data_IF_534854233881
#
_entry.id   IF_534854233881
#
_cell.length_a   1.000
_cell.length_b   1.000
_cell.length_c   1.000
_cell.angle_alpha   90.00
_cell.angle_beta   90.00
_cell.angle_gamma   90.00
#
_symmetry.space_group_name_H-M   'P 1'
#
loop_
_entity.id
_entity.type
_entity.pdbx_description
1 polymer ?
#
# COMPACT_ATOMS: atom_id res chain seq x y z
N UNK A 1 19.32 0.33 8.58
CA UNK A 1 18.06 0.51 8.79
C UNK A 1 17.60 1.04 7.70
N UNK A 2 16.35 0.45 7.46
CA UNK A 2 15.24 0.83 6.15
C UNK A 2 14.32 1.71 6.74
N UNK A 3 13.76 2.76 6.43
CA UNK A 3 12.39 3.84 6.58
C UNK A 3 11.75 3.66 5.28
N UNK A 4 10.91 3.55 6.04
CA UNK A 4 9.51 3.67 4.91
C UNK A 4 9.23 5.42 4.26
N UNK A 5 8.63 5.61 3.60
CA UNK A 5 8.19 6.66 3.25
C UNK A 5 6.73 7.58 3.85
N UNK A 6 7.28 8.57 3.63
CA UNK A 6 5.59 9.52 4.13
C UNK A 6 4.57 9.13 3.73
N UNK A 7 3.00 9.15 4.35
CA UNK A 7 2.18 9.07 3.44
C UNK A 7 1.71 10.06 2.47
N UNK A 8 1.20 9.02 1.46
CA UNK A 8 0.72 10.00 0.06
C UNK A 8 -0.77 10.14 0.63
N UNK A 9 -0.73 11.03 1.50
CA UNK A 9 -2.66 11.02 1.67
C UNK A 9 -2.82 12.74 1.60
N UNK A 10 -4.47 12.71 1.35
CA UNK A 10 -4.59 14.27 1.74
C UNK A 10 -6.22 14.23 2.22
N UNK A 11 -6.77 15.55 2.60
CA UNK A 11 -8.14 15.57 3.55
C UNK A 11 -8.93 14.81 2.72
N UNK A 12 -9.13 14.70 1.63
CA UNK A 12 -9.97 14.57 0.97
C UNK A 12 -9.68 12.48 0.54
N UNK A 13 -9.13 11.99 0.80
CA UNK A 13 -7.90 10.87 1.23
C UNK A 13 -9.48 10.12 2.29
N UNK A 14 -9.99 9.00 1.27
CA UNK A 14 -11.18 8.00 1.58
C UNK A 14 -10.54 6.78 2.06
N UNK A 15 -9.87 5.97 1.05
CA UNK A 15 -9.23 4.87 1.34
C UNK A 15 -7.70 4.77 1.16
N UNK A 16 -6.85 4.11 2.03
CA UNK A 16 -5.48 4.02 2.04
C UNK A 16 -5.19 2.57 1.80
N UNK A 17 -4.29 2.57 0.80
CA UNK A 17 -3.72 1.37 0.33
C UNK A 17 -2.44 0.90 1.19
N UNK A 18 -2.35 0.28 1.84
CA UNK A 18 -0.69 -0.37 2.94
C UNK A 18 -0.21 -0.94 2.54
N UNK A 19 1.08 -1.00 2.02
CA UNK A 19 1.88 -2.00 1.98
C UNK A 19 2.70 -2.50 3.26
N UNK A 20 3.63 -3.53 3.87
CA UNK A 20 4.37 -3.69 4.85
C UNK A 20 5.48 -2.63 4.83
N UNK A 21 6.26 -2.82 3.76
CA UNK A 21 7.72 -1.66 3.89
C UNK A 21 7.85 -1.59 2.12
N UNK A 22 8.50 -0.47 1.82
CA UNK A 22 9.04 -0.68 0.33
C UNK A 22 10.24 -1.50 -0.04
N UNK A 23 9.78 -2.17 -1.22
CA UNK A 23 11.06 -3.37 -1.88
C UNK A 23 12.35 -1.95 -2.06
N UNK A 24 13.26 -3.28 -2.30
CA UNK A 24 14.42 -2.35 -2.51
C UNK A 24 14.52 -1.33 -3.88
N UNK A 25 13.59 -1.49 -4.94
CA UNK A 25 13.59 -0.59 -6.01
C UNK A 25 12.67 0.37 -5.31
N UNK A 26 11.86 0.41 -5.06
CA UNK A 26 11.08 1.27 -4.03
C UNK A 26 11.53 2.20 -3.45
N UNK A 27 12.85 1.64 -2.82
CA UNK A 27 14.19 2.58 -2.02
C UNK A 27 14.52 3.26 -2.61
N UNK A 28 15.20 2.29 -4.04
CA UNK A 28 16.30 3.24 -4.92
C UNK A 28 15.57 3.98 -5.47
N UNK A 29 14.55 3.67 -6.15
CA UNK A 29 13.92 4.76 -6.79
C UNK A 29 13.27 6.25 -5.99
N UNK A 30 12.86 6.12 -4.93
CA UNK A 30 12.09 6.78 -3.82
C UNK A 30 10.67 7.10 -4.59
N UNK A 31 10.05 5.60 -4.94
CA UNK A 31 9.00 5.25 -5.59
C UNK A 31 8.23 4.17 -5.03
N UNK A 32 6.75 4.14 -4.88
CA UNK A 32 5.71 3.00 -4.11
C UNK A 32 5.94 2.08 -5.70
N UNK A 33 6.30 0.75 -4.99
CA UNK A 33 6.24 -0.25 -6.20
C UNK A 33 6.67 0.02 -7.27
N UNK A 34 7.55 0.68 -7.63
CA UNK A 34 8.40 0.42 -8.63
C UNK A 34 9.26 -0.16 -9.47
N UNK A 35 9.46 -1.55 -8.71
CA UNK A 35 9.99 -2.89 -9.62
C UNK A 35 9.18 -3.38 -10.69
N UNK A 36 9.76 -3.22 -11.95
CA UNK A 36 9.59 -3.72 -13.09
C UNK A 36 8.15 -4.37 -13.11
N UNK A 37 8.19 -6.01 -12.44
CA UNK A 37 7.09 -6.85 -12.40
C UNK A 37 6.21 -6.84 -11.16
N UNK A 38 6.38 -5.62 -10.37
CA UNK A 38 4.96 -5.68 -9.33
C UNK A 38 4.34 -5.12 -10.38
N UNK A 39 3.00 -5.86 -9.73
CA UNK A 39 1.71 -5.66 -10.37
C UNK A 39 0.84 -4.51 -10.19
N UNK A 40 1.01 -3.73 -9.09
CA UNK A 40 0.10 -2.59 -8.37
C UNK A 40 -0.38 -1.85 -9.26
N UNK A 41 0.63 -1.15 -9.82
CA UNK A 41 0.18 0.26 -11.12
C UNK A 41 -0.89 -0.57 -12.08
N UNK A 42 -0.60 -1.42 -12.58
CA UNK A 42 -1.08 -2.50 -13.69
C UNK A 42 -2.80 -2.50 -12.92
N UNK A 43 -2.77 -3.15 -12.19
CA UNK A 43 -4.22 -3.35 -11.21
C UNK A 43 -4.88 -2.10 -11.03
N UNK A 44 -4.00 -0.94 -10.44
CA UNK A 44 -5.10 0.61 -9.98
C UNK A 44 -5.28 0.66 -11.36
N UNK A 45 -4.47 0.82 -12.02
CA UNK A 45 -4.84 2.03 -13.81
C UNK A 45 -6.05 1.13 -14.32
N UNK A 46 -6.26 -0.57 -14.12
CA UNK A 46 -7.42 -1.56 -15.28
C UNK A 46 -8.17 -0.63 -14.13
N UNK A 47 -8.39 -0.64 -13.08
CA UNK A 47 -9.71 -0.69 -11.82
C UNK A 47 -10.22 0.99 -11.87
N UNK A 48 -9.21 1.56 -12.26
CA UNK A 48 -9.41 3.06 -12.32
C UNK A 48 -10.11 3.19 -13.65
N UNK A 49 -10.79 2.76 -14.48
CA UNK A 49 -11.42 2.94 -15.64
C UNK A 49 -10.49 2.70 -16.86
N UNK A 50 -9.57 1.81 -16.66
CA UNK A 50 -8.56 1.24 -17.67
C UNK A 50 -7.58 2.34 -17.89
N UNK A 51 -7.50 3.59 -17.11
CA UNK A 51 -5.87 4.47 -17.43
C UNK A 51 -4.80 4.16 -17.62
N UNK A 52 -3.99 4.56 -19.05
CA UNK A 52 -2.68 4.51 -19.23
C UNK A 52 -1.67 4.94 -18.26
N UNK A 53 -1.09 3.66 -17.39
CA UNK A 53 -0.22 3.96 -16.73
C UNK A 53 0.69 4.89 -17.06
N UNK A 54 0.73 6.18 -16.34
CA UNK A 54 1.99 6.93 -16.14
C UNK A 54 3.47 6.39 -16.35
N UNK A 55 4.14 6.84 -16.66
CA UNK A 55 5.72 6.44 -16.35
C UNK A 55 6.52 7.95 -15.56
N UNK A 56 5.70 9.06 -14.62
CA UNK A 56 6.03 9.90 -13.76
C UNK A 56 5.02 9.06 -12.88
N UNK A 57 6.34 9.30 -11.85
CA UNK A 57 5.49 8.90 -10.76
C UNK A 57 4.55 10.02 -10.05
N UNK A 58 4.89 11.10 -9.81
CA UNK A 58 4.18 12.59 -9.14
C UNK A 58 2.50 12.12 -9.70
N UNK A 59 2.95 12.30 -11.67
CA UNK A 59 1.21 11.68 -11.81
C UNK A 59 0.39 10.97 -11.49
N UNK A 60 1.25 9.46 -11.22
CA UNK A 60 0.50 8.29 -10.43
C UNK A 60 0.06 8.72 -8.93
N UNK A 61 0.62 9.25 -8.82
CA UNK A 61 0.32 9.67 -6.97
C UNK A 61 -1.16 11.01 -7.25
N UNK A 62 -0.97 11.36 -8.13
CA UNK A 62 -2.30 12.57 -8.43
C UNK A 62 -3.60 11.63 -9.16
N UNK A 63 -2.93 10.92 -9.49
CA UNK A 63 -4.23 10.11 -10.24
C UNK A 63 -4.96 9.29 -9.23
N UNK A 64 -4.45 8.69 -8.53
CA UNK A 64 -4.67 8.08 -6.89
C UNK A 64 -5.33 9.50 -6.39
N UNK A 65 -5.15 10.01 -5.80
CA UNK A 65 -5.48 11.57 -5.31
C UNK A 65 -6.87 11.77 -5.42
N UNK A 66 -6.80 12.29 -6.99
CA UNK A 66 -8.33 12.30 -7.81
C UNK A 66 -9.25 11.28 -7.66
N UNK A 67 -8.92 10.10 -7.40
CA UNK A 67 -9.56 8.77 -6.93
C UNK A 67 -9.61 8.74 -5.74
N UNK A 68 -9.66 9.50 -4.61
CA UNK A 68 -9.47 9.93 -3.11
C UNK A 68 -8.82 8.16 -2.53
N UNK A 69 -7.47 7.85 -3.22
CA UNK A 69 -6.71 7.03 -2.75
C UNK A 69 -5.61 7.42 -2.49
N UNK A 70 -4.95 7.35 -1.34
CA UNK A 70 -3.57 7.41 -0.50
C UNK A 70 -2.69 6.14 -0.53
N UNK A 71 -1.52 6.24 -0.55
CA UNK A 71 -0.54 5.58 -0.29
C UNK A 71 0.45 5.45 0.98
N UNK A 72 0.24 4.46 1.60
CA UNK A 72 1.63 4.30 2.82
C UNK A 72 1.93 3.09 3.01
N UNK A 73 2.70 2.62 4.01
CA UNK A 73 3.46 1.61 4.70
C UNK A 73 2.92 1.34 6.07
N UNK A 74 3.09 0.02 6.39
CA UNK A 74 2.59 0.02 8.31
C UNK A 74 4.05 -0.26 8.58
N UNK A 75 4.61 -0.47 8.02
CA UNK A 75 5.89 -0.09 9.11
C UNK A 75 7.24 1.10 9.01
N UNK A 76 6.88 1.82 9.58
CA UNK A 76 7.91 3.08 9.70
C UNK A 76 9.27 2.88 9.66
N UNK A 77 9.68 1.42 10.07
CA UNK A 77 10.92 0.89 9.86
C UNK A 77 11.23 -0.20 9.97
N UNK A 78 12.55 -0.77 9.84
CA UNK A 78 12.73 -2.14 9.96
C UNK A 78 14.19 -2.31 9.61
N UNK A 79 15.10 -3.07 10.05
CA UNK A 79 15.90 -4.22 9.58
C UNK A 79 15.27 -5.40 8.29
N UNK A 80 16.10 -5.29 7.13
CA UNK A 80 15.66 -6.65 6.28
C UNK A 80 16.98 -6.64 5.79
N UNK A 81 16.93 -7.91 4.97
CA UNK A 81 18.23 -8.23 3.96
C UNK A 81 17.02 -9.04 2.73
N UNK A 82 17.59 -7.99 1.72
CA UNK A 82 16.72 -8.10 0.64
C UNK A 82 15.32 -7.35 0.86
N UNK A 83 14.71 -7.81 -0.19
CA UNK A 83 13.21 -7.49 -0.35
C UNK A 83 12.14 -8.04 0.28
N UNK A 84 12.22 -9.45 0.58
CA UNK A 84 11.28 -10.25 1.58
C UNK A 84 10.67 -10.41 2.51
N UNK A 85 9.69 -9.87 2.78
CA UNK A 85 9.31 -9.52 4.17
C UNK A 85 9.67 -10.69 5.38
N UNK A 86 9.51 -11.93 5.18
CA UNK A 86 9.97 -13.03 5.90
C UNK A 86 11.66 -12.88 7.01
N UNK A 87 12.48 -11.40 6.28
CA UNK A 87 13.44 -11.03 6.48
C UNK A 87 12.97 -9.91 7.39
N UNK A 88 11.54 -9.22 7.72
CA UNK A 88 12.17 -8.22 8.67
C UNK A 88 12.46 -8.52 9.90
N UNK A 89 13.08 -7.84 10.42
CA UNK A 89 13.41 -8.05 12.13
C UNK A 89 13.74 -6.35 12.84
N UNK A 90 13.60 -6.35 13.79
CA UNK A 90 13.38 -4.79 14.67
C UNK A 90 12.65 -3.87 14.17
N UNK A 91 11.34 -4.22 13.94
CA UNK A 91 9.92 -3.31 12.87
C UNK A 91 9.86 -2.37 13.86
N UNK A 92 9.03 -1.55 13.46
CA UNK A 92 8.47 -0.16 14.19
C UNK A 92 7.52 -0.13 12.79
N UNK A 93 6.33 0.18 13.60
CA UNK A 93 4.70 0.75 12.74
C UNK A 93 4.55 1.78 12.74
N UNK A 94 4.26 2.47 11.74
CA UNK A 94 4.10 3.56 11.68
C UNK A 94 2.74 4.81 12.51
N UNK A 95 2.74 5.46 12.79
CA UNK A 95 1.81 6.18 13.46
C UNK A 95 0.23 6.66 13.05
N UNK A 96 -0.08 5.38 13.00
CA UNK A 96 -1.30 5.58 12.46
C UNK A 96 -2.41 6.60 13.33
N UNK A 97 -2.50 6.85 14.65
CA UNK A 97 -3.24 7.55 15.44
C UNK A 97 -3.02 9.03 14.98
N UNK A 98 -1.84 9.38 14.70
CA UNK A 98 -1.57 10.99 14.33
C UNK A 98 -2.18 10.87 12.85
N UNK A 99 -1.92 10.03 11.87
CA UNK A 99 -2.58 9.90 10.55
C UNK A 99 -4.06 9.88 10.26
N UNK A 100 -5.00 9.45 11.18
CA UNK A 100 -6.70 9.21 11.18
C UNK A 100 -6.98 10.44 11.72
N UNK A 101 -6.15 11.08 12.88
CA UNK A 101 -6.72 13.09 13.71
C UNK A 101 -6.35 13.47 12.49
N UNK A 102 -5.43 13.47 11.24
CA UNK A 102 -5.14 14.72 10.66
C UNK A 102 -5.80 14.42 9.15
N UNK A 103 -5.92 13.12 8.95
CA UNK A 103 -7.06 12.57 7.93
C UNK A 103 -8.53 11.67 8.30
N UNK A 104 -9.77 12.11 9.22
CA UNK A 104 -10.59 11.17 9.43
C UNK A 104 -11.43 11.26 8.41
N UNK A 105 -10.95 11.14 7.13
CA UNK A 105 -11.63 11.16 6.04
C UNK A 105 -11.57 9.62 5.61
N UNK A 106 -10.32 9.17 6.10
CA UNK A 106 -10.16 7.49 6.09
C UNK A 106 -10.35 6.59 6.83
N UNK A 107 -11.51 5.77 5.93
CA UNK A 107 -12.53 5.01 6.19
C UNK A 107 -12.43 3.39 5.66
N UNK A 108 -11.69 2.97 4.84
CA UNK A 108 -11.27 1.87 4.63
C UNK A 108 -9.70 1.73 4.25
N UNK A 109 -9.05 0.87 4.82
CA UNK A 109 -7.92 0.03 4.51
C UNK A 109 -7.62 -0.77 3.63
N UNK A 110 -6.89 -1.11 3.02
CA UNK A 110 -6.67 -1.97 1.74
C UNK A 110 -5.18 -2.35 2.04
N UNK A 111 -4.92 -3.17 2.66
CA UNK A 111 -3.63 -4.35 2.81
C UNK A 111 -3.60 -4.80 1.48
N UNK A 112 -2.01 -4.23 1.10
CA UNK A 112 -0.90 -5.45 -0.29
C UNK A 112 -0.36 -6.39 0.34
N UNK A 113 -1.33 -7.85 0.95
CA UNK A 113 -0.38 -8.91 1.47
C UNK A 113 -0.39 -9.13 2.67
N UNK A 114 -0.46 -10.28 3.44
CA UNK A 114 -0.90 -10.43 4.68
C UNK A 114 -0.72 -10.12 5.71
N UNK A 115 1.02 -9.97 5.13
CA UNK A 115 1.68 -8.94 6.68
C UNK A 115 1.52 -8.36 7.15
N UNK A 116 1.01 -7.21 6.44
CA UNK A 116 0.66 -5.55 6.06
C UNK A 116 -0.28 -5.36 7.29
N UNK A 117 -1.14 -6.79 7.09
CA UNK A 117 -2.46 -6.59 8.29
C UNK A 117 -2.09 -7.19 9.56
N UNK A 118 -1.48 -8.42 9.65
CA UNK A 118 -0.85 -8.51 10.83
C UNK A 118 0.12 -7.71 11.49
N UNK A 119 1.08 -7.03 11.28
CA UNK A 119 2.07 -6.22 12.08
C UNK A 119 0.86 -4.95 12.20
N UNK A 120 -0.25 -4.33 11.13
CA UNK A 120 -1.46 -3.57 11.68
C UNK A 120 -2.12 -4.02 13.12
N UNK A 121 -2.48 -4.90 12.96
CA UNK A 121 -4.13 -5.50 13.85
C UNK A 121 -3.33 -5.92 15.55
N UNK A 122 -1.64 -6.31 14.82
CA UNK A 122 -0.93 -6.58 16.31
C UNK A 122 -0.78 -5.32 17.16
N UNK A 123 -0.52 -4.14 16.41
CA UNK A 123 -0.48 -3.10 16.90
C UNK A 123 -1.73 -2.13 17.30
N UNK A 124 -2.03 -2.04 16.65
CA UNK A 124 -3.59 -0.93 17.14
C UNK A 124 -4.87 -1.73 16.89
N UNK A 125 -5.05 -3.23 16.68
CA UNK A 125 -6.22 -4.10 16.79
C UNK A 125 -7.15 -3.73 15.82
N UNK A 126 -8.47 -3.61 16.03
CA UNK A 126 -9.61 -3.10 15.12
C UNK A 126 -9.78 -1.92 15.53
N UNK A 127 -10.12 -0.94 14.54
CA UNK A 127 -10.77 0.57 14.76
C UNK A 127 -11.98 0.68 14.32
N UNK A 128 -13.21 1.41 15.19
CA UNK A 128 -14.20 1.45 15.09
C UNK A 128 -14.31 2.54 13.67
N UNK A 129 -15.34 2.23 12.87
CA UNK A 129 -15.92 2.80 11.79
C UNK A 129 -14.48 2.95 10.43
N UNK A 130 -13.80 1.78 10.48
CA UNK A 130 -12.70 1.41 9.25
C UNK A 130 -13.34 0.04 8.88
N UNK A 131 -12.97 0.43 7.81
CA UNK A 131 -13.58 -1.25 6.80
C UNK A 131 -12.12 -1.74 6.16
N UNK A 132 -11.67 -3.17 6.61
CA UNK A 132 -10.41 -3.76 6.46
C UNK A 132 -10.84 -4.67 5.32
N UNK A 133 -9.63 -4.87 4.18
CA UNK A 133 -9.59 -5.49 3.09
C UNK A 133 -8.02 -5.97 2.93
N UNK A 134 -8.01 -7.13 2.64
CA UNK A 134 -6.75 -7.72 2.43
C UNK A 134 -6.65 -8.44 1.22
N UNK A 135 -5.75 -7.97 0.65
CA UNK A 135 -5.39 -7.93 -0.52
C UNK A 135 -3.81 -9.12 -0.91
N UNK A 136 -4.27 -9.99 -2.35
CA UNK A 136 -2.97 -11.02 -2.85
C UNK A 136 -2.00 -9.98 -2.66
N UNK A 137 -0.76 -10.05 -1.60
CA UNK A 137 0.80 -8.90 -2.52
C UNK A 137 0.73 -8.30 -4.25
N UNK A 138 0.97 -7.48 -4.80
CA UNK A 138 1.22 -7.49 -6.04
C UNK A 138 2.91 -7.41 -6.21
N UNK A 139 3.27 -7.91 -5.19
CA UNK A 139 4.95 -7.92 -5.27
C UNK A 139 4.96 -9.52 -6.54
N UNK A 140 6.37 -9.43 -7.24
CA UNK A 140 6.40 -10.34 -8.12
C UNK A 140 7.11 -11.90 -6.92
N UNK A 141 6.84 -11.39 -5.92
CA UNK A 141 7.25 -12.94 -4.98
C UNK A 141 6.16 -13.68 -4.64
N UNK A 142 4.70 -12.94 -4.53
CA UNK A 142 3.74 -13.78 -4.95
C UNK A 142 3.18 -13.91 -6.06
N UNK A 143 3.25 -15.58 -6.38
CA UNK A 143 3.21 -16.04 -7.70
C UNK A 143 1.84 -16.19 -8.36
N UNK A 144 0.89 -15.62 -7.64
CA UNK A 144 -0.03 -15.59 -8.86
C UNK A 144 -0.32 -14.56 -9.93
N UNK A 145 -1.20 -14.79 -10.72
CA UNK A 145 -1.22 -14.56 -11.44
C UNK A 145 -1.67 -12.93 -11.65
N UNK A 146 -1.42 -12.44 -12.80
CA UNK A 146 -1.53 -10.46 -12.89
C UNK A 146 -3.46 -11.04 -12.85
N UNK A 147 -4.39 -11.81 -13.75
CA UNK A 147 -5.71 -11.81 -13.55
C UNK A 147 -6.60 -12.05 -12.44
N UNK A 148 -5.85 -13.09 -11.68
CA UNK A 148 -6.42 -13.22 -10.33
C UNK A 148 -5.97 -12.46 -9.16
N UNK A 149 -5.01 -11.35 -8.97
CA UNK A 149 -4.47 -10.71 -8.11
C UNK A 149 -5.78 -9.38 -8.82
N UNK A 150 -6.09 -9.05 -10.20
CA UNK A 150 -6.83 -8.04 -10.58
C UNK A 150 -8.19 -8.23 -10.17
N UNK A 151 -8.69 -9.52 -10.08
CA UNK A 151 -10.10 -10.33 -9.73
C UNK A 151 -10.34 -10.15 -8.20
N UNK A 152 -9.10 -10.25 -7.18
CA UNK A 152 -9.33 -10.39 -5.72
C UNK A 152 -9.42 -8.53 -5.05
N UNK A 153 -8.34 -7.69 -6.41
CA UNK A 153 -8.49 -6.37 -5.58
C UNK A 153 -9.48 -5.93 -6.12
N UNK A 154 -10.35 -5.90 -7.05
CA UNK A 154 -11.55 -5.26 -7.75
C UNK A 154 -12.93 -5.04 -6.91
N UNK A 155 -12.67 -6.48 -5.85
CA UNK A 155 -13.99 -6.76 -4.95
C UNK A 155 -13.88 -5.65 -3.55
N UNK A 156 -12.77 -4.66 -3.71
CA UNK A 156 -12.37 -3.68 -2.79
C UNK A 156 -12.57 -2.30 -3.82
N UNK A 157 -12.73 -1.98 -4.72
CA UNK A 157 -13.03 -0.76 -5.33
C UNK A 157 -14.85 -0.94 -6.07
N UNK A 158 -15.24 -1.78 -5.61
CA UNK A 158 -16.90 -1.63 -5.82
C UNK A 158 -17.36 -0.69 -4.85
#
# INVERSE_FOLDING_TARGET
MIHSFPPFANSQTEILILGTMPGSASLEKQEYYAHQRNHFWKIIYTLLDNLPISIVFHEKIQTLQAHKIGLWDVLENCERKGSLDIHIINQKENDFETLFKEFPGITKLIFNGKESHKYFLKRFGQIEGITYNVMPSTSPANTMSFENKLKSWSTCFE
#
